data_IF_315057138460
#
_entry.id   IF_315057138460
#
_cell.length_a   1.000
_cell.length_b   1.000
_cell.length_c   1.000
_cell.angle_alpha   90.00
_cell.angle_beta   90.00
_cell.angle_gamma   90.00
#
_symmetry.space_group_name_H-M   'P 1'
#
loop_
_entity.id
_entity.type
_entity.pdbx_description
1 polymer ?
#
# COMPACT_ATOMS: atom_id res chain seq x y z
N UNK A 1 -17.71 -44.71 -74.24
CA UNK A 1 -16.97 -43.60 -73.58
C UNK A 1 -17.87 -42.69 -72.30
N UNK A 2 -18.78 -43.17 -72.22
CA UNK A 2 -19.42 -42.82 -70.60
C UNK A 2 -18.94 -43.19 -69.34
N UNK A 3 -18.91 -44.86 -69.74
CA UNK A 3 -18.63 -45.57 -68.73
C UNK A 3 -16.64 -45.89 -68.13
N UNK A 4 -15.93 -45.24 -69.37
CA UNK A 4 -14.87 -45.42 -69.05
C UNK A 4 -13.94 -44.36 -68.46
N UNK A 5 -15.27 -42.56 -68.06
CA UNK A 5 -15.23 -41.48 -67.21
C UNK A 5 -15.35 -41.97 -65.73
N UNK A 6 -16.31 -42.91 -65.70
CA UNK A 6 -17.22 -43.13 -64.19
C UNK A 6 -15.98 -44.26 -63.29
N UNK A 7 -14.85 -44.92 -64.43
CA UNK A 7 -14.10 -45.92 -63.52
C UNK A 7 -12.47 -45.23 -63.54
N UNK A 8 -12.50 -44.35 -64.31
CA UNK A 8 -11.04 -43.78 -63.72
C UNK A 8 -11.26 -41.83 -62.37
N UNK A 9 -12.29 -42.25 -62.09
CA UNK A 9 -12.60 -41.38 -60.78
C UNK A 9 -12.34 -42.43 -59.31
N UNK A 10 -11.17 -41.90 -58.74
CA UNK A 10 -10.71 -42.45 -57.63
C UNK A 10 -11.82 -42.52 -56.11
N UNK A 11 -12.64 -43.05 -56.56
CA UNK A 11 -13.80 -43.07 -55.46
C UNK A 11 -13.80 -43.14 -53.80
N UNK A 12 -12.48 -44.38 -53.78
CA UNK A 12 -11.93 -44.84 -52.81
C UNK A 12 -11.42 -43.19 -52.14
N UNK A 13 -10.92 -42.78 -52.78
CA UNK A 13 -9.82 -41.20 -52.28
C UNK A 13 -11.05 -40.43 -51.72
N UNK A 14 -11.96 -39.93 -52.72
CA UNK A 14 -12.95 -39.03 -52.53
C UNK A 14 -13.52 -39.45 -51.12
N UNK A 15 -14.39 -40.80 -50.75
CA UNK A 15 -14.81 -41.24 -49.90
C UNK A 15 -14.33 -41.54 -48.60
N UNK A 16 -12.75 -41.40 -48.41
CA UNK A 16 -11.88 -41.08 -47.50
C UNK A 16 -11.95 -39.40 -46.49
N UNK A 17 -11.65 -38.51 -47.80
CA UNK A 17 -11.59 -37.57 -47.56
C UNK A 17 -12.74 -36.69 -47.17
N UNK A 18 -14.22 -37.05 -47.38
CA UNK A 18 -15.52 -36.63 -47.39
C UNK A 18 -15.73 -37.30 -45.63
N UNK A 19 -15.12 -38.57 -45.61
CA UNK A 19 -15.20 -38.91 -44.36
C UNK A 19 -14.53 -38.34 -42.98
N UNK A 20 -13.64 -38.04 -43.28
CA UNK A 20 -12.50 -37.32 -42.46
C UNK A 20 -13.09 -35.64 -42.57
N UNK A 21 -13.57 -34.78 -43.55
CA UNK A 21 -13.61 -34.01 -43.46
C UNK A 21 -15.28 -33.85 -42.06
N UNK A 22 -15.99 -34.84 -42.66
CA UNK A 22 -17.47 -34.85 -41.80
C UNK A 22 -16.73 -35.29 -40.51
N UNK A 23 -15.96 -36.03 -39.85
CA UNK A 23 -15.63 -36.06 -38.44
C UNK A 23 -14.43 -34.76 -38.01
N UNK A 24 -14.18 -34.12 -38.82
CA UNK A 24 -13.47 -32.87 -38.16
C UNK A 24 -14.59 -31.83 -37.83
N UNK A 25 -15.88 -31.96 -38.34
CA UNK A 25 -16.98 -30.96 -38.62
C UNK A 25 -18.05 -31.49 -37.11
N UNK A 26 -17.89 -32.51 -37.27
CA UNK A 26 -18.40 -32.96 -35.87
C UNK A 26 -18.04 -33.26 -34.69
N UNK A 27 -16.56 -33.13 -34.76
CA UNK A 27 -15.48 -32.75 -33.35
C UNK A 27 -15.60 -31.27 -32.89
N UNK A 28 -15.20 -30.63 -34.15
CA UNK A 28 -15.99 -29.18 -33.65
C UNK A 28 -16.97 -28.82 -33.44
N UNK A 29 -17.94 -29.27 -33.71
CA UNK A 29 -19.65 -29.34 -33.42
C UNK A 29 -19.66 -29.51 -31.82
N UNK A 30 -18.65 -30.95 -31.73
CA UNK A 30 -18.95 -31.49 -30.39
C UNK A 30 -18.31 -30.21 -29.32
N UNK A 31 -16.95 -29.95 -29.58
CA UNK A 31 -16.02 -28.98 -28.54
C UNK A 31 -17.05 -27.62 -28.47
N UNK A 32 -17.60 -27.22 -29.75
CA UNK A 32 -18.70 -25.93 -29.55
C UNK A 32 -19.31 -26.49 -28.43
N UNK A 33 -20.12 -27.10 -28.75
CA UNK A 33 -21.48 -27.68 -27.70
C UNK A 33 -20.93 -28.29 -26.29
N UNK A 34 -19.71 -28.76 -26.08
CA UNK A 34 -18.83 -28.86 -24.99
C UNK A 34 -18.57 -27.75 -24.34
N UNK A 35 -17.68 -26.57 -25.26
CA UNK A 35 -17.74 -25.27 -24.28
C UNK A 35 -18.67 -24.26 -24.21
N UNK A 36 -19.66 -24.40 -24.79
CA UNK A 36 -21.06 -23.50 -24.24
C UNK A 36 -21.12 -23.98 -22.98
N UNK A 37 -21.85 -25.22 -22.72
CA UNK A 37 -21.95 -25.58 -21.50
C UNK A 37 -20.92 -25.81 -20.71
N UNK A 38 -19.64 -25.97 -20.94
CA UNK A 38 -18.58 -25.72 -19.86
C UNK A 38 -19.07 -24.33 -19.12
N UNK A 39 -18.75 -23.17 -20.89
CA UNK A 39 -18.85 -21.58 -20.55
C UNK A 39 -20.20 -20.89 -19.57
N UNK A 40 -21.43 -21.99 -19.92
CA UNK A 40 -22.30 -21.35 -19.10
C UNK A 40 -22.29 -21.97 -17.65
N UNK A 41 -21.51 -23.14 -17.55
CA UNK A 41 -21.24 -23.55 -15.78
C UNK A 41 -20.84 -22.78 -15.33
N UNK A 42 -19.75 -22.56 -15.52
CA UNK A 42 -18.42 -21.68 -15.16
C UNK A 42 -18.94 -20.57 -14.72
N UNK A 43 -19.33 -19.49 -15.81
CA UNK A 43 -20.84 -18.20 -15.48
C UNK A 43 -20.95 -18.70 -14.26
N UNK A 44 -21.92 -19.42 -14.26
CA UNK A 44 -23.12 -19.95 -13.39
C UNK A 44 -22.42 -19.92 -11.93
N UNK A 45 -21.34 -20.54 -11.53
CA UNK A 45 -20.90 -20.76 -10.38
C UNK A 45 -19.72 -19.85 -9.74
N UNK A 46 -19.30 -18.87 -10.61
CA UNK A 46 -18.95 -17.51 -10.71
C UNK A 46 -19.89 -16.68 -9.96
N UNK A 47 -21.28 -16.29 -10.36
CA UNK A 47 -21.96 -16.14 -10.34
C UNK A 47 -22.67 -16.35 -8.88
N UNK A 48 -22.74 -17.47 -8.48
CA UNK A 48 -22.81 -17.82 -7.46
C UNK A 48 -22.49 -17.18 -6.12
N UNK A 49 -21.34 -17.41 -6.35
CA UNK A 49 -19.78 -17.26 -5.82
C UNK A 49 -19.75 -15.50 -5.40
N UNK A 50 -20.20 -15.22 -6.27
CA UNK A 50 -20.17 -13.23 -6.36
C UNK A 50 -21.12 -12.33 -5.45
N UNK A 51 -22.84 -13.29 -5.69
CA UNK A 51 -23.68 -13.12 -5.42
C UNK A 51 -23.64 -12.96 -3.74
N UNK A 52 -22.95 -13.88 -2.89
CA UNK A 52 -22.49 -13.98 -1.67
C UNK A 52 -21.27 -13.12 -1.09
N UNK A 53 -20.77 -12.56 -2.27
CA UNK A 53 -19.77 -10.84 -1.52
C UNK A 53 -20.90 -9.76 -1.91
N UNK A 54 -20.81 -8.40 -1.00
CA UNK A 54 -21.16 -7.23 -0.95
C UNK A 54 -20.74 -6.27 -2.00
N UNK A 55 -20.11 -6.71 -3.20
CA UNK A 55 -20.14 -6.51 -4.59
C UNK A 55 -20.92 -6.04 -5.09
N UNK A 56 -21.13 -4.37 -5.76
CA UNK A 56 -21.67 -3.89 -6.25
C UNK A 56 -22.77 -4.89 -7.82
N UNK A 57 -23.64 -4.45 -8.02
CA UNK A 57 -24.59 -5.52 -9.30
C UNK A 57 -24.11 -5.54 -10.11
N UNK A 58 -23.67 -4.15 -10.90
CA UNK A 58 -23.16 -3.73 -11.70
C UNK A 58 -21.51 -4.33 -12.31
N UNK A 59 -20.57 -4.04 -11.08
CA UNK A 59 -19.62 -4.76 -11.18
C UNK A 59 -19.56 -6.52 -11.24
N UNK A 60 -20.45 -7.08 -10.40
CA UNK A 60 -21.23 -8.97 -11.28
C UNK A 60 -21.32 -8.71 -12.23
N UNK A 61 -22.21 -7.90 -13.21
CA UNK A 61 -22.33 -7.96 -14.41
C UNK A 61 -21.55 -8.01 -15.53
N UNK A 62 -20.26 -7.03 -14.99
CA UNK A 62 -19.19 -6.55 -16.14
C UNK A 62 -18.38 -7.94 -15.65
N UNK A 63 -18.03 -8.17 -14.28
CA UNK A 63 -17.11 -9.57 -14.49
C UNK A 63 -17.60 -10.54 -15.18
N UNK A 64 -18.72 -11.03 -14.98
CA UNK A 64 -19.60 -12.31 -15.58
C UNK A 64 -19.08 -12.26 -17.11
N UNK A 65 -19.64 -10.71 -17.46
CA UNK A 65 -19.59 -10.85 -18.89
C UNK A 65 -18.21 -10.70 -19.49
N UNK A 66 -16.99 -10.76 -18.95
CA UNK A 66 -15.86 -10.60 -19.06
C UNK A 66 -15.13 -11.88 -19.29
N UNK A 67 -15.59 -12.78 -17.65
CA UNK A 67 -15.50 -14.09 -18.14
C UNK A 67 -16.15 -15.09 -18.95
N UNK A 68 -16.69 -14.35 -19.27
CA UNK A 68 -18.16 -15.10 -21.02
C UNK A 68 -17.56 -15.29 -21.78
N UNK A 69 -16.70 -13.68 -22.18
CA UNK A 69 -16.11 -13.45 -23.55
C UNK A 69 -14.61 -14.41 -23.33
N UNK A 70 -13.71 -14.36 -22.56
CA UNK A 70 -12.64 -14.89 -22.66
C UNK A 70 -13.12 -16.28 -22.97
N UNK A 71 -13.74 -17.19 -22.03
CA UNK A 71 -14.22 -18.70 -22.31
C UNK A 71 -14.48 -18.96 -23.75
N UNK A 72 -15.37 -17.63 -24.52
CA UNK A 72 -15.80 -17.91 -25.76
C UNK A 72 -14.57 -17.72 -27.19
N UNK A 73 -13.77 -17.23 -26.40
CA UNK A 73 -12.44 -16.81 -27.82
C UNK A 73 -12.09 -18.10 -27.56
N UNK A 74 -11.80 -18.51 -25.85
CA UNK A 74 -10.92 -20.18 -26.06
C UNK A 74 -11.71 -21.18 -26.70
N UNK A 75 -12.78 -21.18 -26.14
CA UNK A 75 -14.02 -22.32 -27.38
C UNK A 75 -13.60 -22.28 -29.08
N UNK A 76 -13.82 -20.80 -29.45
CA UNK A 76 -14.01 -21.05 -30.85
C UNK A 76 -12.53 -20.87 -31.44
N UNK A 77 -11.19 -20.71 -30.61
CA UNK A 77 -10.02 -20.83 -31.23
C UNK A 77 -9.37 -22.18 -31.66
N UNK A 78 -10.16 -23.00 -30.31
CA UNK A 78 -9.89 -24.64 -30.24
C UNK A 78 -10.46 -25.41 -31.26
N UNK A 79 -12.07 -24.59 -31.44
CA UNK A 79 -13.16 -25.52 -32.29
C UNK A 79 -12.49 -25.25 -34.16
N UNK A 80 -11.89 -23.72 -34.47
CA UNK A 80 -11.24 -23.89 -35.39
C UNK A 80 -10.51 -24.52 -35.44
N UNK A 81 -9.21 -24.90 -34.78
CA UNK A 81 -8.27 -25.48 -34.69
C UNK A 81 -8.41 -27.14 -35.28
N UNK A 82 -9.61 -27.00 -34.67
CA UNK A 82 -10.30 -28.69 -35.08
C UNK A 82 -10.52 -29.07 -36.24
N UNK A 83 -11.51 -27.99 -36.67
CA UNK A 83 -11.66 -27.83 -38.25
C UNK A 83 -10.47 -27.75 -38.91
N UNK A 84 -9.44 -27.76 -38.90
CA UNK A 84 -7.76 -27.60 -39.38
C UNK A 84 -7.47 -26.48 -40.22
N UNK A 85 -8.27 -25.01 -39.31
CA UNK A 85 -8.24 -23.30 -40.03
C UNK A 85 -6.92 -23.09 -39.11
N UNK A 86 -6.13 -22.29 -39.67
CA UNK A 86 -4.90 -21.86 -38.85
C UNK A 86 -5.36 -20.81 -38.66
N UNK A 87 -5.01 -21.09 -37.08
CA UNK A 87 -5.61 -20.32 -36.06
C UNK A 87 -4.35 -18.85 -35.65
N UNK A 88 -2.87 -19.51 -36.14
CA UNK A 88 -1.73 -18.61 -35.44
C UNK A 88 -1.79 -17.33 -35.68
N UNK A 89 -2.70 -16.65 -36.27
CA UNK A 89 -3.01 -15.43 -36.95
C UNK A 89 -3.76 -14.73 -35.76
N UNK A 90 -4.90 -15.25 -35.31
CA UNK A 90 -5.90 -15.35 -34.51
C UNK A 90 -4.97 -15.32 -33.20
N UNK A 91 -4.76 -16.49 -32.91
CA UNK A 91 -3.55 -16.63 -31.56
C UNK A 91 -2.85 -15.18 -31.44
N UNK A 92 -2.23 -15.15 -32.45
CA UNK A 92 -1.28 -13.74 -31.93
C UNK A 92 -1.84 -12.57 -32.29
N UNK A 93 -3.01 -12.22 -32.96
CA UNK A 93 -3.59 -11.15 -32.74
C UNK A 93 -4.17 -10.96 -31.04
N UNK A 94 -4.79 -11.84 -30.49
CA UNK A 94 -5.28 -11.71 -29.41
C UNK A 94 -4.25 -11.97 -28.30
N UNK A 95 -3.00 -12.43 -28.08
CA UNK A 95 -2.23 -12.52 -27.52
C UNK A 95 -1.41 -11.02 -27.66
N UNK A 96 -1.46 -10.26 -28.79
CA UNK A 96 -1.18 -8.53 -29.00
C UNK A 96 -2.58 -7.65 -28.03
N UNK A 97 -2.97 -7.83 -28.13
CA UNK A 97 -4.45 -7.27 -27.46
C UNK A 97 -4.17 -7.78 -25.80
N UNK A 98 -4.44 -8.85 -25.55
CA UNK A 98 -4.04 -9.50 -24.47
C UNK A 98 -2.79 -8.46 -23.80
N UNK A 99 -1.44 -8.31 -24.41
CA UNK A 99 -0.56 -7.75 -23.66
C UNK A 99 -0.50 -6.02 -23.89
N UNK A 100 -1.39 -5.69 -24.66
CA UNK A 100 -2.13 -3.87 -24.69
C UNK A 100 -2.80 -3.95 -23.41
N UNK A 101 -4.25 -4.73 -23.50
CA UNK A 101 -4.55 -4.87 -22.18
C UNK A 101 -4.22 -5.10 -20.86
N UNK A 102 -3.20 -5.81 -20.49
CA UNK A 102 -2.37 -5.86 -19.34
C UNK A 102 -1.87 -4.38 -19.11
N UNK A 103 -1.01 -4.23 -19.87
CA UNK A 103 0.02 -3.13 -19.70
C UNK A 103 -1.38 -1.80 -19.85
N UNK A 104 -2.34 -1.97 -20.17
CA UNK A 104 -3.57 -0.83 -19.45
C UNK A 104 -3.55 -0.91 -17.92
N UNK A 105 -3.64 -2.41 -17.53
CA UNK A 105 -4.38 -2.68 -16.34
C UNK A 105 -3.27 -3.35 -15.04
N UNK A 106 -1.47 -2.75 -15.91
CA UNK A 106 -0.41 -2.78 -14.68
C UNK A 106 -0.23 -2.23 -13.69
N UNK A 107 -1.05 -0.92 -13.13
CA UNK A 107 -1.08 0.11 -12.22
C UNK A 107 -2.21 -0.41 -11.36
N UNK A 108 -3.34 -0.40 -11.96
CA UNK A 108 -4.43 -1.44 -11.09
C UNK A 108 -3.87 -2.73 -10.03
N UNK A 109 -3.45 -3.56 -11.17
CA UNK A 109 -2.69 -4.72 -10.68
C UNK A 109 -1.22 -4.68 -9.89
N UNK A 110 -0.33 -3.86 -10.35
CA UNK A 110 0.25 -3.51 -9.10
C UNK A 110 -0.16 -3.13 -7.86
N UNK A 111 -1.15 -2.10 -7.82
CA UNK A 111 -1.88 -1.98 -6.48
C UNK A 111 -2.70 -3.28 -6.02
N UNK A 112 -3.07 -3.76 -6.56
CA UNK A 112 -3.68 -5.49 -5.91
C UNK A 112 -2.96 -6.40 -4.89
N UNK A 113 -1.53 -6.61 -6.08
CA UNK A 113 -0.54 -7.23 -5.50
C UNK A 113 0.13 -6.26 -4.41
N UNK A 114 0.29 -5.39 -3.90
CA UNK A 114 0.51 -4.27 -3.29
C UNK A 114 -0.18 -4.17 -2.17
N UNK A 115 -1.40 -4.06 -2.33
CA UNK A 115 -2.72 -4.44 -1.02
C UNK A 115 -2.11 -6.09 -0.40
N UNK A 116 -2.17 -7.20 -1.22
CA UNK A 116 -1.96 -8.05 -0.82
C UNK A 116 -0.96 -8.39 -0.02
N UNK A 117 0.32 -7.90 -0.22
CA UNK A 117 1.79 -8.00 0.43
C UNK A 117 1.21 -7.28 1.77
N UNK A 118 1.19 -5.91 1.83
CA UNK A 118 0.31 -5.11 2.94
C UNK A 118 -0.47 -5.88 4.09
N UNK A 119 -1.23 -6.76 3.77
CA UNK A 119 -1.95 -7.37 4.69
C UNK A 119 -1.24 -9.33 4.97
N UNK A 120 -0.04 -9.55 4.10
CA UNK A 120 0.22 -10.63 4.64
C UNK A 120 1.56 -10.35 5.77
N UNK A 121 2.37 -9.12 5.50
CA UNK A 121 3.75 -8.45 5.99
C UNK A 121 2.87 -7.89 7.60
N UNK A 122 1.77 -7.29 7.28
CA UNK A 122 1.18 -6.67 8.48
C UNK A 122 2.46 -5.79 9.04
N UNK A 123 3.03 -4.75 8.13
CA UNK A 123 3.71 -3.57 8.97
C UNK A 123 3.27 -2.52 9.55
N UNK A 124 1.67 -2.32 9.87
CA UNK A 124 1.14 -1.64 10.53
C UNK A 124 -0.19 -1.89 10.34
N UNK A 125 -1.13 -2.16 11.33
CA UNK A 125 -2.79 -2.39 11.49
C UNK A 125 -3.58 -1.57 11.05
N UNK A 126 -5.07 -1.61 11.74
CA UNK A 126 -6.15 -0.80 11.65
C UNK A 126 -6.08 0.01 12.89
N UNK A 127 -5.93 1.29 12.86
CA UNK A 127 -6.02 1.90 14.60
C UNK A 127 -4.30 2.41 14.78
N UNK A 128 -3.09 1.93 13.95
CA UNK A 128 -1.82 2.46 14.03
C UNK A 128 -1.76 3.83 13.43
N UNK A 129 -0.91 4.60 13.69
CA UNK A 129 -0.54 5.94 13.70
C UNK A 129 0.44 5.89 12.64
N UNK A 130 0.76 5.83 11.67
CA UNK A 130 1.99 5.72 10.82
C UNK A 130 1.84 7.07 9.44
N UNK A 131 3.31 7.48 8.87
CA UNK A 131 3.73 7.99 8.21
C UNK A 131 4.35 7.31 7.19
N UNK A 132 3.27 7.50 5.95
CA UNK A 132 3.65 6.76 4.55
C UNK A 132 4.09 8.13 3.49
N UNK A 133 5.25 7.76 3.23
CA UNK A 133 5.62 9.00 1.80
C UNK A 133 5.06 10.52 2.60
N UNK A 134 5.84 10.69 3.71
CA UNK A 134 5.31 11.88 4.11
C UNK A 134 3.94 12.25 4.64
N UNK A 135 3.02 11.95 4.43
CA UNK A 135 1.58 11.52 4.91
C UNK A 135 1.47 11.03 6.28
N UNK A 136 1.00 11.48 7.30
CA UNK A 136 0.82 10.76 8.40
C UNK A 136 -1.01 10.96 8.58
N UNK A 137 -1.34 10.42 9.31
CA UNK A 137 -2.65 9.80 10.18
C UNK A 137 -3.07 8.47 10.67
N UNK A 138 -3.82 7.87 11.32
CA UNK A 138 -4.33 6.99 11.75
C UNK A 138 -4.96 5.91 10.77
N UNK A 139 -4.36 4.64 10.55
CA UNK A 139 -4.99 3.87 9.41
C UNK A 139 -6.27 3.38 9.66
N UNK A 140 -7.13 3.64 8.86
CA UNK A 140 -8.39 3.27 9.05
C UNK A 140 -9.51 2.22 8.73
N UNK A 141 -8.59 1.57 7.38
CA UNK A 141 -8.55 0.81 6.60
C UNK A 141 -7.78 0.31 5.22
N UNK A 142 -7.25 -0.92 5.45
CA UNK A 142 -6.42 -1.72 4.56
C UNK A 142 -7.33 -2.25 2.84
N UNK A 143 -7.57 -1.59 2.20
CA UNK A 143 -8.37 -2.01 1.25
C UNK A 143 -7.78 -2.88 0.11
N UNK A 144 -8.06 -3.14 -1.09
CA UNK A 144 -7.23 -3.85 -2.19
C UNK A 144 -6.51 -3.36 -2.62
N UNK A 145 -6.72 -2.15 -2.95
CA UNK A 145 -6.22 -1.17 -4.01
C UNK A 145 -5.62 0.08 -3.31
N UNK A 146 -6.13 0.20 -2.47
CA UNK A 146 -6.04 1.81 -1.63
C UNK A 146 -5.61 1.66 -0.19
N UNK A 147 -4.96 2.40 1.06
CA UNK A 147 -4.94 2.52 2.27
C UNK A 147 -5.70 3.52 2.96
N UNK A 148 -6.69 3.52 3.32
CA UNK A 148 -6.83 4.58 3.74
C UNK A 148 -6.38 4.96 5.34
N UNK A 149 -6.06 6.38 5.32
CA UNK A 149 -5.80 6.98 6.46
C UNK A 149 -6.50 8.32 7.32
N UNK A 150 -6.71 8.72 8.50
CA UNK A 150 -7.37 9.36 8.97
C UNK A 150 -6.13 10.90 9.73
N UNK A 151 -6.46 11.98 9.63
CA UNK A 151 -5.51 12.91 10.30
C UNK A 151 -6.41 13.14 11.42
N UNK A 152 -5.60 13.68 12.26
CA UNK A 152 -6.06 14.17 13.80
C UNK A 152 -7.48 15.87 13.55
N UNK A 153 -6.94 16.18 12.12
CA UNK A 153 -8.38 17.75 12.09
C UNK A 153 -8.92 16.63 11.23
N UNK A 154 -9.18 15.30 11.01
CA UNK A 154 -10.76 14.77 10.91
C UNK A 154 -10.57 14.71 9.22
N UNK A 155 -9.72 14.68 8.25
CA UNK A 155 -9.72 14.69 6.77
C UNK A 155 -9.11 13.42 6.50
N UNK A 156 -9.39 12.63 5.19
CA UNK A 156 -9.48 11.62 5.12
C UNK A 156 -7.92 11.20 3.58
N UNK A 157 -6.94 10.37 4.02
CA UNK A 157 -5.74 10.45 2.71
C UNK A 157 -6.53 9.38 2.11
N UNK A 158 -6.24 8.58 1.04
CA UNK A 158 -6.71 8.11 0.17
C UNK A 158 -5.26 7.56 -0.29
N UNK A 159 -4.64 6.16 0.43
CA UNK A 159 -3.17 6.20 -0.70
C UNK A 159 -3.40 5.10 -1.32
N UNK A 160 -2.82 4.93 -2.49
CA UNK A 160 -2.74 3.65 -3.73
C UNK A 160 -1.42 2.53 -2.92
N UNK A 161 -2.11 1.45 -2.52
CA UNK A 161 -1.29 0.43 -2.37
C UNK A 161 0.48 0.13 -2.82
N UNK A 162 0.57 0.43 -4.52
CA UNK A 162 1.57 0.65 -4.54
C UNK A 162 2.91 1.68 -3.80
N UNK A 163 2.20 2.72 -3.79
CA UNK A 163 2.82 4.03 -3.21
C UNK A 163 3.17 3.30 -1.73
N UNK A 164 2.24 2.59 -0.89
CA UNK A 164 2.62 2.43 0.41
C UNK A 164 4.05 1.16 0.43
N UNK A 165 3.87 0.02 -0.53
CA UNK A 165 5.33 -0.71 -0.69
C UNK A 165 6.15 0.26 -1.26
N UNK A 166 6.12 0.75 -2.14
CA UNK A 166 7.25 1.69 -2.61
C UNK A 166 8.16 2.91 -1.86
N UNK A 167 7.12 3.45 -0.86
CA UNK A 167 7.77 4.38 -0.01
C UNK A 167 8.27 4.02 1.67
N UNK A 168 8.66 4.74 2.24
CA UNK A 168 9.33 4.28 3.57
C UNK A 168 8.42 4.63 4.06
N UNK A 169 7.65 3.56 5.34
CA UNK A 169 6.45 3.61 6.29
C UNK A 169 7.26 3.87 7.65
N UNK A 170 6.77 4.52 8.20
CA UNK A 170 7.26 4.85 10.12
C UNK A 170 5.71 4.47 10.86
N UNK A 171 5.92 3.54 11.14
CA UNK A 171 4.96 3.32 12.60
C UNK A 171 5.05 3.90 13.73
N UNK A 172 4.19 4.61 14.35
CA UNK A 172 4.54 5.39 15.38
C UNK A 172 3.70 4.31 16.69
N UNK A 173 3.41 3.48 16.41
CA UNK A 173 2.26 2.64 17.29
C UNK A 173 2.66 1.20 17.53
N UNK A 174 3.46 0.63 17.26
CA UNK A 174 3.99 -0.55 16.92
C UNK A 174 4.86 -0.73 17.77
N UNK A 175 5.51 -0.11 18.89
CA UNK A 175 6.16 -0.09 19.60
C UNK A 175 5.43 0.70 20.68
N UNK A 176 5.74 -0.08 21.86
CA UNK A 176 5.23 0.72 22.85
C UNK A 176 5.35 1.73 24.03
N UNK A 177 6.79 1.44 23.75
CA UNK A 177 7.73 2.87 24.67
C UNK A 177 8.56 3.46 23.09
N UNK A 178 8.14 4.87 23.44
CA UNK A 178 8.63 5.84 22.59
C UNK A 178 10.03 6.75 23.40
N UNK A 179 10.71 6.99 22.40
CA UNK A 179 11.69 8.10 23.32
C UNK A 179 11.74 9.69 22.85
N UNK A 180 11.15 10.64 23.31
CA UNK A 180 11.10 12.06 23.55
C UNK A 180 12.69 12.86 23.63
N UNK A 181 12.89 13.63 22.33
CA UNK A 181 13.46 14.15 22.25
C UNK A 181 13.42 15.64 21.87
N UNK A 182 14.02 16.05 22.96
CA UNK A 182 13.86 18.02 23.85
C UNK A 182 14.85 18.58 23.75
N UNK A 183 14.98 19.79 23.21
CA UNK A 183 15.86 20.36 23.39
C UNK A 183 15.51 22.27 24.04
N UNK A 184 16.13 22.30 25.15
CA UNK A 184 15.71 23.60 25.98
C UNK A 184 17.34 24.51 26.24
N UNK A 185 16.90 26.05 25.89
CA UNK A 185 18.02 26.84 25.54
C UNK A 185 17.96 27.81 26.60
N UNK A 186 18.95 28.31 27.11
CA UNK A 186 19.53 28.98 28.22
C UNK A 186 20.60 29.98 27.78
N UNK A 187 21.03 31.11 28.64
CA UNK A 187 21.98 32.42 28.01
C UNK A 187 22.70 31.79 28.71
N UNK A 188 23.86 32.34 27.96
CA UNK A 188 25.15 32.41 28.35
C UNK A 188 25.77 32.91 29.82
N UNK A 189 24.89 33.64 30.43
CA UNK A 189 24.84 34.47 31.82
C UNK A 189 24.14 33.17 33.03
N UNK A 190 23.42 31.96 32.31
CA UNK A 190 23.62 31.13 33.21
C UNK A 190 24.26 29.61 33.59
N UNK A 191 23.97 29.37 34.80
CA UNK A 191 24.75 28.20 35.05
C UNK A 191 23.79 26.99 34.66
N UNK A 192 24.35 26.39 33.65
CA UNK A 192 24.05 25.22 32.94
C UNK A 192 23.93 24.17 33.47
N UNK A 193 24.38 24.03 34.61
CA UNK A 193 24.67 22.42 35.65
C UNK A 193 23.17 22.39 36.84
N UNK A 194 23.05 24.02 37.00
CA UNK A 194 21.51 24.43 37.55
C UNK A 194 20.64 23.89 36.69
N UNK A 195 20.58 24.67 35.82
CA UNK A 195 19.72 24.17 34.39
C UNK A 195 19.39 22.71 34.34
N UNK A 196 20.54 22.25 33.86
CA UNK A 196 20.10 20.88 33.37
C UNK A 196 19.78 19.91 35.67
N UNK A 197 20.08 20.26 36.53
CA UNK A 197 19.58 20.07 37.92
C UNK A 197 17.89 19.81 37.86
N UNK A 198 17.61 21.12 37.65
CA UNK A 198 16.16 21.77 37.34
C UNK A 198 15.18 21.02 36.45
N UNK A 199 15.53 20.59 35.22
CA UNK A 199 14.64 19.27 34.38
C UNK A 199 15.18 18.09 35.01
N UNK A 200 16.17 17.52 35.78
CA UNK A 200 16.00 16.60 36.29
C UNK A 200 15.44 16.34 37.56
N UNK A 201 14.82 17.26 38.47
CA UNK A 201 13.78 17.54 39.41
C UNK A 201 12.43 17.15 38.72
N UNK A 202 12.20 17.92 37.12
CA UNK A 202 11.03 17.89 36.99
C UNK A 202 10.52 16.32 36.39
N UNK A 203 11.65 15.73 35.35
CA UNK A 203 11.72 14.60 34.86
C UNK A 203 11.37 13.32 36.18
N UNK A 204 12.21 13.94 37.27
CA UNK A 204 11.73 12.76 38.35
C UNK A 204 10.35 13.16 39.31
N UNK A 205 9.80 14.07 38.77
CA UNK A 205 8.53 14.29 39.37
C UNK A 205 7.69 14.15 38.41
N UNK A 206 7.93 13.64 37.34
CA UNK A 206 7.06 12.40 36.39
C UNK A 206 6.36 10.86 37.07
N UNK A 207 7.61 10.29 37.47
CA UNK A 207 7.50 9.27 37.93
C UNK A 207 7.46 8.33 37.34
N UNK A 208 6.54 7.13 37.05
CA UNK A 208 6.31 6.47 36.36
C UNK A 208 5.85 6.54 34.94
N UNK A 209 5.89 7.61 34.49
CA UNK A 209 5.85 8.10 33.19
C UNK A 209 6.70 8.60 32.59
N UNK A 210 8.26 8.25 32.93
CA UNK A 210 9.54 8.34 32.47
C UNK A 210 10.09 6.71 32.85
N UNK A 211 10.51 6.22 31.61
CA UNK A 211 10.80 4.93 32.17
C UNK A 211 12.38 4.93 31.98
N UNK A 212 12.46 3.97 32.82
CA UNK A 212 14.00 4.21 32.57
C UNK A 212 14.36 2.97 31.86
N UNK A 213 14.04 1.60 31.56
CA UNK A 213 14.22 1.24 30.18
C UNK A 213 13.78 1.44 29.28
N UNK A 214 14.37 1.27 27.94
CA UNK A 214 15.70 0.60 27.82
C UNK A 214 17.02 2.14 28.42
N UNK A 215 16.67 2.93 28.61
CA UNK A 215 18.18 3.80 28.79
C UNK A 215 16.93 4.92 30.15
N UNK A 216 18.22 5.02 30.91
CA UNK A 216 18.23 6.18 31.68
C UNK A 216 17.69 7.22 31.32
N UNK A 217 17.17 8.41 32.04
CA UNK A 217 16.84 9.76 31.18
C UNK A 217 18.34 10.73 31.06
N UNK A 218 18.05 11.23 29.89
CA UNK A 218 19.82 12.08 29.29
C UNK A 218 19.09 12.99 29.49
N UNK A 219 20.46 13.97 29.99
CA UNK A 219 19.85 15.72 30.01
C UNK A 219 21.34 15.57 30.01
N UNK A 220 22.21 16.98 29.22
CA UNK A 220 23.13 17.10 29.02
C UNK A 220 23.14 18.51 28.24
N UNK A 221 24.29 19.20 28.19
CA UNK A 221 24.67 20.51 27.27
C UNK A 221 25.31 19.77 25.92
N UNK A 222 24.32 19.96 24.67
CA UNK A 222 24.77 19.19 23.39
C UNK A 222 24.99 20.08 22.27
N UNK A 223 25.52 21.54 22.85
CA UNK A 223 25.99 22.49 21.58
C UNK A 223 25.42 23.57 22.30
N UNK A 224 26.40 24.58 21.50
CA UNK A 224 26.47 26.44 22.02
C UNK A 224 25.76 27.43 20.40
N UNK A 225 25.00 27.72 20.62
CA UNK A 225 24.22 28.19 19.56
C UNK A 225 24.32 30.06 19.71
N UNK A 226 24.14 30.68 18.57
CA UNK A 226 24.44 32.11 18.49
C UNK A 226 24.15 32.80 19.93
N UNK A 227 23.17 32.77 20.30
CA UNK A 227 22.88 33.53 21.45
C UNK A 227 21.84 32.48 22.72
N UNK A 228 22.58 31.28 22.85
CA UNK A 228 22.30 30.29 23.51
C UNK A 228 23.05 29.10 23.82
N UNK A 229 22.84 28.48 25.28
CA UNK A 229 23.57 27.18 25.45
C UNK A 229 22.29 26.13 25.25
N UNK A 230 22.53 25.18 24.70
CA UNK A 230 21.53 24.09 24.17
C UNK A 230 21.86 22.65 25.10
N UNK A 231 20.60 22.58 25.65
CA UNK A 231 20.38 21.49 26.61
C UNK A 231 19.43 20.65 25.86
N UNK A 232 20.07 19.27 25.54
CA UNK A 232 19.21 18.41 25.15
C UNK A 232 18.61 16.87 26.38
N UNK A 233 17.56 16.65 26.10
CA UNK A 233 16.30 16.00 27.08
C UNK A 233 16.40 14.55 25.94
N UNK A 234 16.66 13.89 26.75
CA UNK A 234 15.83 12.47 25.99
C UNK A 234 15.53 11.16 26.98
N UNK A 235 14.41 11.39 26.88
CA UNK A 235 13.30 10.24 27.73
C UNK A 235 12.97 9.14 27.31
N UNK A 236 12.44 7.98 28.02
CA UNK A 236 11.75 7.00 27.31
C UNK A 236 10.25 6.91 28.02
N UNK A 237 9.22 6.99 27.35
CA UNK A 237 7.60 6.49 27.75
C UNK A 237 7.04 5.85 27.31
N UNK A 238 5.67 5.53 27.34
CA UNK A 238 4.78 4.27 26.77
C UNK A 238 4.42 5.57 25.39
N UNK A 239 4.25 5.17 24.38
CA UNK A 239 3.78 5.46 23.12
C UNK A 239 2.51 6.40 23.28
N UNK A 240 1.81 5.84 24.18
CA UNK A 240 0.25 6.73 24.70
C UNK A 240 0.63 7.87 25.53
N UNK A 241 1.71 7.88 26.26
CA UNK A 241 1.93 9.10 27.30
C UNK A 241 2.81 10.25 26.27
N UNK A 242 3.15 9.77 24.89
CA UNK A 242 4.25 10.60 24.16
C UNK A 242 4.23 12.11 24.60
N UNK A 243 2.78 12.83 23.48
CA UNK A 243 2.04 13.92 23.92
C UNK A 243 1.94 14.75 24.67
N UNK A 244 1.33 13.69 25.75
CA UNK A 244 0.69 14.36 27.45
C UNK A 244 2.60 14.64 27.69
N UNK A 245 3.01 13.95 27.72
CA UNK A 245 4.31 13.85 28.54
C UNK A 245 5.31 15.68 27.62
N UNK A 246 5.39 15.42 26.45
CA UNK A 246 5.85 16.40 25.46
C UNK A 246 5.43 17.76 25.75
N UNK A 247 4.25 17.98 25.95
CA UNK A 247 3.40 19.02 26.27
C UNK A 247 3.54 19.54 27.80
N UNK A 248 3.87 19.19 28.90
CA UNK A 248 3.74 18.78 30.30
C UNK A 248 5.23 19.37 30.72
N UNK A 249 6.53 18.76 29.77
CA UNK A 249 7.70 18.84 29.76
C UNK A 249 7.58 20.51 29.67
N UNK A 250 7.39 20.52 28.12
CA UNK A 250 7.85 22.40 27.51
C UNK A 250 7.16 23.31 28.78
N UNK A 251 6.01 22.95 29.66
CA UNK A 251 5.35 24.41 30.71
C UNK A 251 6.27 24.02 31.46
N UNK A 252 6.48 22.80 32.31
CA UNK A 252 7.09 22.88 33.94
C UNK A 252 8.48 22.94 33.62
N UNK A 253 9.30 22.66 32.55
CA UNK A 253 10.78 23.05 32.50
C UNK A 253 10.88 24.60 32.19
N UNK A 254 10.33 25.57 32.09
CA UNK A 254 10.06 26.85 31.82
C UNK A 254 9.52 27.38 32.72
N UNK A 255 8.38 26.63 33.82
CA UNK A 255 7.98 27.15 34.87
C UNK A 255 9.09 26.92 36.03
N UNK A 256 9.82 25.43 36.10
CA UNK A 256 11.23 25.74 36.91
C UNK A 256 12.03 26.92 36.74
N UNK A 257 12.74 27.16 35.07
CA UNK A 257 13.29 28.05 35.52
C UNK A 257 12.67 29.38 35.02
N UNK A 258 11.92 29.96 34.85
CA UNK A 258 11.31 30.95 35.26
C UNK A 258 11.69 31.45 37.26
N UNK A 259 11.41 30.44 38.17
CA UNK A 259 10.97 30.20 39.37
C UNK A 259 12.69 30.35 39.61
N UNK A 260 13.66 29.78 39.26
CA UNK A 260 14.88 29.60 39.67
C UNK A 260 15.84 31.05 39.14
N UNK A 261 15.55 31.75 37.91
CA UNK A 261 16.32 32.88 37.12
C UNK A 261 17.00 32.05 36.30
N UNK A 262 16.61 31.12 35.85
CA UNK A 262 17.35 30.46 34.67
C UNK A 262 16.23 31.47 33.36
N UNK A 263 16.53 31.94 32.84
CA UNK A 263 16.53 32.88 31.43
C UNK A 263 16.47 32.38 29.86
N UNK A 264 15.64 32.36 29.42
CA UNK A 264 15.97 31.78 27.68
C UNK A 264 16.03 32.76 26.90
N UNK A 265 17.40 32.87 26.38
CA UNK A 265 17.54 34.29 25.78
C UNK A 265 16.71 34.77 24.69
N UNK A 266 16.28 35.91 24.56
CA UNK A 266 16.41 36.47 22.91
C UNK A 266 17.50 36.14 21.87
N UNK A 267 17.51 36.45 21.06
CA UNK A 267 18.25 36.85 19.78
C UNK A 267 18.80 37.84 20.05
N UNK A 268 20.47 37.32 20.34
CA UNK A 268 21.33 38.87 20.70
C UNK A 268 22.05 39.31 19.35
N UNK A 269 22.31 40.58 19.24
CA UNK A 269 22.72 41.09 18.43
C UNK A 269 24.00 42.01 18.42
N UNK A 270 25.27 41.94 18.13
CA UNK A 270 26.44 43.13 18.86
C UNK A 270 26.33 43.92 17.79
N UNK A 271 25.59 45.11 17.83
CA UNK A 271 25.90 46.33 16.82
C UNK A 271 27.18 47.26 17.26
N UNK A 272 27.89 47.59 16.26
CA UNK A 272 28.99 48.27 16.21
C UNK A 272 28.36 49.65 15.28
N UNK A 273 28.22 50.93 15.90
CA UNK A 273 27.52 51.87 15.55
C UNK A 273 29.33 52.80 15.11
N UNK A 274 29.33 52.63 13.88
CA UNK A 274 30.40 53.80 13.12
C UNK A 274 30.03 54.97 12.87
N UNK A 275 30.19 55.87 13.60
CA UNK A 275 30.34 56.99 14.08
C UNK A 275 30.63 57.97 12.68
N UNK A 276 30.37 58.59 11.84
CA UNK A 276 31.18 59.56 10.56
C UNK A 276 31.89 60.76 11.57
#
# INVERSE_FOLDING_TARGET
MLQNLFTAIPWSGILTTIGTILWMVVKGLFVLAAGYFLTRWLVAFTGKCLKKSKLNETLHSFLLSCIRIVCYVFVIVIALTILGIPTTSLITAIGTAGVAIGLALKDSLSNFASGVIILFNAPFQDGDFVEIGGQSGVVQEIGLMTTKLKTFDNRHIIIHNNTVTTSNVVNYSREKTRRLDMDFTISYDNNADQAMSLIRGVIASKGELVLKDPAEPFVMVTGYQGSAIKITVRVWCKAEDYWDLNFAFLKEVRDAFDANGIHIPYNQLDVHVIGK
#
